data_IF_356814779851
#
_entry.id   IF_356814779851
#
_cell.length_a   1.000
_cell.length_b   1.000
_cell.length_c   1.000
_cell.angle_alpha   90.00
_cell.angle_beta   90.00
_cell.angle_gamma   90.00
#
_symmetry.space_group_name_H-M   'P 1'
#
loop_
_entity.id
_entity.type
_entity.pdbx_description
1 polymer ?
#
# COMPACT_ATOMS: atom_id res chain seq x y z
N UNK A 1 -25.67 -4.17 -15.39
CA UNK A 1 -24.42 -4.41 -15.46
C UNK A 1 -23.61 -4.76 -14.27
N UNK A 2 -23.42 -6.14 -13.82
CA UNK A 2 -22.92 -5.84 -12.01
C UNK A 2 -21.51 -5.50 -12.40
N UNK A 3 -21.06 -4.54 -11.90
CA UNK A 3 -19.29 -4.69 -11.69
C UNK A 3 -18.82 -5.82 -11.20
N UNK A 4 -18.25 -6.97 -11.43
CA UNK A 4 -17.47 -8.01 -10.78
C UNK A 4 -16.49 -6.99 -10.07
N UNK A 5 -16.66 -6.82 -8.85
CA UNK A 5 -15.08 -6.06 -7.95
C UNK A 5 -14.37 -7.03 -7.52
N UNK A 6 -13.40 -7.32 -8.73
CA UNK A 6 -12.07 -7.93 -8.31
C UNK A 6 -11.84 -9.05 -7.15
N UNK A 7 -11.21 -10.09 -7.90
CA UNK A 7 -10.62 -11.27 -6.90
C UNK A 7 -9.65 -11.26 -5.93
N UNK A 8 -9.36 -9.92 -5.86
CA UNK A 8 -8.09 -9.45 -5.29
C UNK A 8 -8.71 -8.07 -3.69
N UNK A 9 -7.44 -8.42 -2.55
CA UNK A 9 -7.60 -7.51 -1.58
C UNK A 9 -6.58 -6.86 -1.84
N UNK A 10 -6.31 -5.64 -1.67
CA UNK A 10 -4.89 -4.87 -2.21
C UNK A 10 -4.54 -3.95 -0.47
N UNK A 11 -3.78 -4.10 0.19
CA UNK A 11 -3.50 -3.47 0.80
C UNK A 11 -2.24 -2.49 1.06
N UNK A 12 -2.62 -1.25 0.89
CA UNK A 12 -1.46 0.25 0.24
C UNK A 12 -1.26 0.65 1.74
N UNK A 13 0.34 0.84 1.93
CA UNK A 13 0.89 1.23 2.59
C UNK A 13 2.11 2.61 2.79
N UNK A 14 2.31 3.45 3.43
CA UNK A 14 3.46 4.24 3.23
C UNK A 14 4.46 4.29 4.31
N UNK A 15 5.91 4.92 3.73
CA UNK A 15 6.83 5.24 4.91
C UNK A 15 7.80 6.24 4.13
N UNK A 16 8.26 6.87 5.26
CA UNK A 16 9.04 7.95 4.79
C UNK A 16 7.87 9.04 4.44
N UNK A 17 8.71 10.32 4.80
CA UNK A 17 7.89 11.86 5.48
C UNK A 17 7.43 12.63 3.58
N UNK A 18 6.65 12.93 3.24
CA UNK A 18 6.05 13.99 2.38
C UNK A 18 7.01 15.21 2.51
N UNK A 19 7.00 15.99 3.90
CA UNK A 19 7.86 16.85 4.10
C UNK A 19 8.85 17.06 3.43
N UNK A 20 9.40 17.60 2.75
CA UNK A 20 11.32 17.95 2.32
C UNK A 20 11.29 18.92 3.82
N UNK A 21 10.80 19.03 4.83
CA UNK A 21 11.32 19.88 5.57
C UNK A 21 11.97 18.95 7.03
N UNK A 22 12.06 17.68 6.84
CA UNK A 22 11.79 16.88 8.18
C UNK A 22 12.48 15.75 7.81
N UNK A 23 13.36 15.37 6.83
CA UNK A 23 13.76 13.96 6.23
C UNK A 23 14.52 13.38 7.56
N UNK A 24 13.20 12.37 7.63
CA UNK A 24 13.73 11.20 8.80
C UNK A 24 15.11 10.38 8.82
N UNK A 25 16.17 10.34 9.07
CA UNK A 25 17.38 9.86 9.08
C UNK A 25 17.22 8.09 8.75
N UNK A 26 15.97 7.73 9.39
CA UNK A 26 16.01 6.25 9.53
C UNK A 26 15.05 6.00 8.40
N UNK A 27 14.44 6.86 7.92
CA UNK A 27 13.35 6.15 6.47
C UNK A 27 13.50 7.59 5.73
N UNK A 28 14.78 7.87 4.75
CA UNK A 28 15.13 9.19 4.06
C UNK A 28 14.26 8.83 2.77
N UNK A 29 13.70 8.06 2.09
CA UNK A 29 12.98 7.56 1.09
C UNK A 29 11.42 7.45 1.28
N UNK A 30 10.98 8.07 0.47
CA UNK A 30 9.41 7.43 0.59
C UNK A 30 9.01 6.67 -0.38
N UNK A 31 8.80 5.86 0.14
CA UNK A 31 8.33 4.14 -0.21
C UNK A 31 6.97 4.15 0.04
N UNK A 32 6.22 3.29 -1.06
CA UNK A 32 4.71 2.70 -0.92
C UNK A 32 4.94 1.02 -1.13
N UNK A 33 4.48 0.59 0.56
CA UNK A 33 3.91 -0.80 -0.05
C UNK A 33 2.69 -1.29 -0.43
N UNK A 34 2.85 -2.47 -1.50
CA UNK A 34 1.73 -3.20 -1.83
C UNK A 34 1.12 -4.79 -1.78
N UNK A 35 1.00 -4.51 -0.50
CA UNK A 35 0.30 -6.20 -0.38
C UNK A 35 -0.96 -6.55 -1.11
N UNK A 36 -0.89 -7.61 -2.14
CA UNK A 36 -2.23 -8.16 -2.58
C UNK A 36 -2.33 -9.56 -2.46
N UNK A 37 -3.24 -9.85 -2.30
CA UNK A 37 -4.05 -11.17 -1.35
C UNK A 37 -5.19 -11.34 -2.36
N UNK A 38 -4.98 -12.68 -3.21
CA UNK A 38 -6.06 -13.28 -3.51
C UNK A 38 -7.71 -13.37 -2.26
N UNK A 39 -8.85 -13.12 -2.64
CA UNK A 39 -10.15 -13.03 -1.44
C UNK A 39 -9.70 -14.50 -0.79
N UNK A 40 -9.58 -15.42 -2.34
CA UNK A 40 -9.93 -16.97 -2.12
C UNK A 40 -8.81 -17.47 -1.03
N UNK A 41 -7.54 -16.88 -0.92
CA UNK A 41 -6.26 -17.23 -0.20
C UNK A 41 -6.58 -16.59 1.28
N UNK A 42 -7.61 -16.38 1.87
CA UNK A 42 -8.03 -15.14 2.86
C UNK A 42 -9.29 -15.74 3.60
N UNK A 43 -10.04 -16.44 2.83
CA UNK A 43 -11.25 -16.85 2.87
C UNK A 43 -11.54 -18.04 3.36
#
# INVERSE_FOLDING_TARGET
>A
MTKKYNDYIIYVDESGDHGMSNINKYYPVFVLVFCIFKKTDYL
#
